data_IF_702650525911
#
_entry.id   IF_702650525911
#
_cell.length_a   1.000
_cell.length_b   1.000
_cell.length_c   1.000
_cell.angle_alpha   90.00
_cell.angle_beta   90.00
_cell.angle_gamma   90.00
#
_symmetry.space_group_name_H-M   'P 1'
#
loop_
_entity.id
_entity.type
_entity.pdbx_description
1 polymer ?
#
# COMPACT_ATOMS: atom_id res chain seq x y z
N UNK A 1 -18.93 -14.55 17.59
CA UNK A 1 -17.43 -15.29 17.85
C UNK A 1 -16.55 -13.64 16.89
N UNK A 2 -15.56 -13.37 17.47
CA UNK A 2 -14.70 -12.50 16.93
C UNK A 2 -13.08 -13.36 16.57
N UNK A 3 -13.20 -13.11 15.11
CA UNK A 3 -11.81 -13.00 14.62
C UNK A 3 -10.58 -12.06 15.59
N UNK A 4 -9.54 -12.99 15.71
CA UNK A 4 -8.18 -11.89 16.31
C UNK A 4 -7.14 -11.75 15.16
N UNK A 5 -6.04 -11.00 15.36
CA UNK A 5 -4.97 -10.91 14.27
C UNK A 5 -4.42 -9.37 14.54
N UNK A 6 -3.34 -10.01 14.17
CA UNK A 6 -2.23 -8.63 13.86
C UNK A 6 -1.26 -9.37 12.78
N UNK A 7 -0.82 -7.90 11.98
CA UNK A 7 0.23 -7.88 10.98
C UNK A 7 1.17 -6.86 11.29
N UNK A 8 2.81 -6.98 11.36
CA UNK A 8 3.79 -5.82 11.06
C UNK A 8 4.62 -6.31 9.88
N UNK A 9 4.48 -4.69 9.19
CA UNK A 9 5.18 -5.20 7.65
C UNK A 9 6.25 -3.99 8.14
N UNK A 10 7.10 -4.05 6.94
CA UNK A 10 8.27 -3.27 6.82
C UNK A 10 8.26 -2.98 5.06
N UNK A 11 9.10 -1.47 5.07
CA UNK A 11 8.96 -1.11 4.15
C UNK A 11 9.97 -0.13 3.60
N UNK A 12 10.65 0.54 2.30
CA UNK A 12 11.48 1.43 1.85
C UNK A 12 11.08 2.23 1.02
N UNK A 13 11.06 3.41 1.08
CA UNK A 13 10.54 4.50 0.38
C UNK A 13 11.46 5.05 -0.54
N UNK A 14 11.51 5.57 -1.90
CA UNK A 14 12.18 6.54 -2.92
C UNK A 14 11.77 7.78 -2.44
N UNK A 15 12.47 9.06 -1.42
CA UNK A 15 11.76 10.45 -1.38
C UNK A 15 11.63 10.74 -2.84
N UNK A 16 12.59 10.33 -3.78
CA UNK A 16 12.79 11.31 -5.04
C UNK A 16 12.07 11.21 -6.09
N UNK A 17 11.08 9.46 -6.03
CA UNK A 17 10.16 9.30 -7.21
C UNK A 17 8.18 9.19 -6.38
N UNK A 18 8.36 8.82 -5.02
CA UNK A 18 7.29 8.35 -4.28
C UNK A 18 7.79 6.45 -4.22
N UNK A 19 8.26 6.13 -5.22
CA UNK A 19 7.65 4.57 -5.09
C UNK A 19 8.71 3.73 -3.67
N UNK A 20 7.67 2.60 -3.51
CA UNK A 20 7.62 1.76 -2.62
C UNK A 20 8.51 0.54 -2.31
N UNK A 21 9.28 -0.09 -2.04
CA UNK A 21 8.88 -1.70 -1.87
C UNK A 21 8.88 -2.33 -0.49
N UNK A 22 8.01 -3.07 -1.11
CA UNK A 22 7.07 -4.05 0.60
C UNK A 22 8.53 -5.45 0.86
N UNK A 23 9.38 -5.04 1.70
CA UNK A 23 10.23 -5.56 2.35
C UNK A 23 9.72 -7.00 3.08
N UNK A 24 9.00 -7.08 3.92
CA UNK A 24 8.68 -7.92 5.02
C UNK A 24 7.33 -7.98 5.54
N UNK A 25 6.77 -9.03 5.54
CA UNK A 25 5.03 -8.88 6.22
C UNK A 25 5.13 -10.37 7.03
N UNK A 26 5.19 -9.84 8.54
CA UNK A 26 4.64 -11.29 9.31
C UNK A 26 3.14 -10.95 9.59
N UNK A 27 2.33 -12.39 9.90
CA UNK A 27 1.08 -12.06 10.05
C UNK A 27 0.38 -13.23 10.98
N UNK A 28 0.17 -12.93 12.41
CA UNK A 28 -0.43 -14.14 12.87
C UNK A 28 -2.03 -13.47 13.38
N UNK A 29 -2.70 -14.81 13.17
CA UNK A 29 -4.02 -14.96 12.70
C UNK A 29 -4.62 -15.87 13.96
N UNK A 30 -6.16 -15.65 14.81
CA UNK A 30 -6.68 -16.62 15.53
C UNK A 30 -7.93 -16.93 14.72
N UNK A 31 -7.97 -18.46 14.03
CA UNK A 31 -8.66 -19.22 13.15
C UNK A 31 -9.66 -20.06 14.35
N UNK A 32 -9.16 -20.02 15.32
CA UNK A 32 -9.84 -21.11 16.10
C UNK A 32 -8.88 -22.46 15.42
N UNK A 33 -9.89 -24.01 15.79
CA UNK A 33 -9.53 -25.09 15.03
C UNK A 33 -10.06 -24.85 13.57
N UNK A 34 -9.06 -24.73 12.35
CA UNK A 34 -9.24 -24.24 10.85
C UNK A 34 -9.40 -25.61 10.64
N UNK A 35 -10.54 -25.95 10.13
CA UNK A 35 -11.28 -26.92 8.71
C UNK A 35 -9.82 -27.48 7.82
N UNK A 36 -9.77 -26.44 7.42
CA UNK A 36 -8.57 -26.61 6.28
C UNK A 36 -7.29 -25.84 6.13
N UNK A 37 -5.95 -25.65 7.16
CA UNK A 37 -5.08 -24.72 6.96
C UNK A 37 -4.73 -24.50 5.62
N UNK A 38 -4.62 -25.14 5.13
CA UNK A 38 -3.77 -24.71 3.35
C UNK A 38 -5.17 -23.40 2.84
N UNK A 39 -6.51 -23.70 2.58
CA UNK A 39 -7.84 -22.86 2.41
C UNK A 39 -7.36 -21.49 3.24
N UNK A 40 -7.01 -22.04 4.50
CA UNK A 40 -7.84 -20.36 5.79
C UNK A 40 -6.01 -19.47 5.34
N UNK A 41 -4.79 -20.66 5.06
CA UNK A 41 -3.83 -19.81 4.60
C UNK A 41 -3.98 -18.99 3.42
N UNK A 42 -4.32 -19.44 2.40
CA UNK A 42 -4.52 -19.07 1.30
C UNK A 42 -5.31 -17.44 1.28
N UNK A 43 -6.40 -17.76 2.01
CA UNK A 43 -7.88 -16.57 2.59
C UNK A 43 -7.15 -15.20 2.83
N UNK A 44 -6.02 -15.59 3.97
CA UNK A 44 -5.13 -14.95 4.86
C UNK A 44 -4.57 -14.06 4.11
N UNK A 45 -3.91 -14.80 2.68
CA UNK A 45 -2.76 -14.28 2.19
C UNK A 45 -3.56 -12.95 0.95
N UNK A 46 -4.44 -13.59 0.35
CA UNK A 46 -5.42 -13.20 -0.85
C UNK A 46 -6.34 -11.91 -0.04
N UNK A 47 -6.86 -11.93 1.30
CA UNK A 47 -7.24 -10.80 2.17
C UNK A 47 -6.19 -9.87 2.29
N UNK A 48 -5.06 -10.17 2.17
CA UNK A 48 -4.15 -9.02 3.08
C UNK A 48 -3.53 -8.52 1.76
N UNK A 49 -3.72 -9.11 0.43
CA UNK A 49 -2.79 -8.46 -0.67
C UNK A 49 -4.01 -7.56 -1.28
N UNK A 50 -5.05 -7.77 -1.56
CA UNK A 50 -6.24 -7.23 -1.33
C UNK A 50 -6.37 -5.29 -0.43
N UNK A 51 -5.92 -5.63 0.90
CA UNK A 51 -6.05 -4.52 1.70
C UNK A 51 -5.19 -3.74 1.06
N UNK A 52 -3.91 -4.35 1.04
CA UNK A 52 -2.43 -3.86 0.86
C UNK A 52 -2.99 -3.10 -0.47
N UNK A 53 -3.41 -3.60 -1.43
CA UNK A 53 -3.49 -2.81 -3.06
C UNK A 53 -4.82 -1.70 -2.83
N UNK A 54 -5.61 -2.05 -1.93
CA UNK A 54 -6.59 -0.83 -1.30
C UNK A 54 -6.16 0.05 -0.87
N UNK A 55 -4.85 0.03 0.19
CA UNK A 55 -4.41 1.10 0.91
C UNK A 55 -3.15 1.84 0.17
N UNK A 56 -2.89 1.38 -0.92
CA UNK A 56 -1.55 1.62 -1.68
C UNK A 56 -1.37 1.68 -3.11
N UNK A 57 -2.06 1.60 -3.49
CA UNK A 57 -1.97 1.28 -5.34
C UNK A 57 -3.31 1.26 -6.13
N UNK A 58 -4.28 0.97 -5.33
CA UNK A 58 -5.78 1.22 -6.36
C UNK A 58 -6.44 2.38 -5.53
N UNK A 59 -6.50 2.95 -7.06
CA UNK A 59 -7.01 4.09 -7.03
C UNK A 59 -7.95 4.37 -8.38
N UNK A 60 -9.14 5.19 -8.11
CA UNK A 60 -10.25 5.65 -8.83
C UNK A 60 -10.14 6.81 -8.78
N UNK A 61 -10.12 6.94 -10.03
CA UNK A 61 -9.76 8.69 -10.54
C UNK A 61 -11.57 9.05 -11.54
N UNK A 62 -11.87 10.15 -10.85
CA UNK A 62 -13.65 10.56 -11.44
C UNK A 62 -13.02 11.79 -11.80
N UNK A 63 -14.25 12.24 -13.34
CA UNK A 63 -14.06 13.71 -13.61
C UNK A 63 -14.85 14.38 -12.50
N UNK A 64 -14.89 15.75 -12.69
CA UNK A 64 -15.22 16.87 -11.66
C UNK A 64 -17.05 16.27 -12.18
N UNK A 65 -17.15 15.86 -12.98
CA UNK A 65 -18.84 15.41 -13.54
C UNK A 65 -19.10 14.05 -13.09
N UNK A 66 -18.44 12.97 -12.86
CA UNK A 66 -18.94 11.70 -11.54
C UNK A 66 -18.70 11.04 -12.85
N UNK A 67 -17.74 11.34 -13.72
CA UNK A 67 -17.00 10.39 -14.93
C UNK A 67 -15.81 8.92 -14.45
N UNK A 68 -15.88 8.20 -14.06
CA UNK A 68 -15.24 7.32 -13.90
C UNK A 68 -13.88 6.87 -15.35
N UNK A 69 -12.70 7.41 -15.25
CA UNK A 69 -11.71 7.62 -15.56
C UNK A 69 -10.62 6.44 -15.53
N UNK A 70 -10.68 5.50 -14.47
CA UNK A 70 -10.43 4.07 -14.61
C UNK A 70 -10.45 2.88 -15.31
N UNK A 71 -10.80 3.01 -16.14
CA UNK A 71 -11.49 2.09 -16.79
C UNK A 71 -10.69 1.02 -17.09
N UNK A 72 -10.67 -0.66 -16.41
CA UNK A 72 -9.91 -1.63 -16.93
C UNK A 72 -8.32 -1.62 -16.35
N UNK A 73 -7.70 -3.00 -16.67
CA UNK A 73 -6.72 -3.19 -15.65
C UNK A 73 -5.47 -2.41 -16.45
N UNK A 74 -5.57 -1.87 -17.44
CA UNK A 74 -4.27 -0.67 -18.15
C UNK A 74 -4.57 0.37 -17.52
N UNK A 75 -4.94 0.40 -16.50
CA UNK A 75 -5.56 2.13 -15.81
C UNK A 75 -5.82 1.70 -13.94
N UNK A 76 -6.65 1.29 -14.21
CA UNK A 76 -6.63 0.49 -12.80
C UNK A 76 -5.99 -0.44 -12.24
N UNK A 77 -4.93 -0.13 -11.38
CA UNK A 77 -3.79 -0.95 -11.42
C UNK A 77 -3.76 -2.03 -9.98
N UNK A 78 -4.31 -3.61 -9.72
CA UNK A 78 -4.39 -4.22 -8.50
C UNK A 78 -2.48 -4.54 -8.26
N UNK A 79 -2.70 -5.39 -7.24
CA UNK A 79 -1.14 -5.83 -6.85
C UNK A 79 -1.26 -6.60 -7.80
N UNK A 80 0.56 -6.54 -8.17
CA UNK A 80 1.29 -7.65 -9.33
C UNK A 80 2.27 -8.33 -8.49
N UNK A 81 3.12 -9.47 -8.90
CA UNK A 81 4.01 -9.89 -7.78
C UNK A 81 4.98 -8.82 -7.60
N UNK A 82 5.31 -7.69 -8.25
CA UNK A 82 6.18 -7.08 -7.91
C UNK A 82 6.20 -6.65 -6.72
N UNK A 83 4.48 -6.28 -6.49
CA UNK A 83 4.01 -5.84 -5.10
C UNK A 83 3.72 -6.08 -4.37
N UNK A 84 4.04 -7.82 -3.86
CA UNK A 84 4.00 -8.68 -3.07
C UNK A 84 5.52 -8.37 -2.10
N UNK A 85 5.22 -8.70 -0.45
CA UNK A 85 6.45 -8.74 0.50
C UNK A 85 7.30 -9.46 -0.28
N UNK A 86 8.29 -9.29 0.00
CA UNK A 86 9.76 -9.92 -0.52
C UNK A 86 9.77 -11.26 0.52
N UNK A 87 9.75 -11.27 2.06
CA UNK A 87 9.22 -11.71 3.01
C UNK A 87 7.99 -11.80 3.17
N UNK A 88 7.46 -13.25 3.20
CA UNK A 88 5.49 -12.85 4.36
C UNK A 88 5.46 -14.09 4.62
N UNK A 89 5.60 -14.06 6.14
CA UNK A 89 5.34 -15.03 6.96
C UNK A 89 3.79 -15.07 7.66
N UNK A 90 3.65 -16.19 7.50
CA UNK A 90 2.12 -16.59 8.39
C UNK A 90 2.47 -17.57 9.11
N UNK A 91 1.55 -17.62 10.58
CA UNK A 91 1.38 -18.07 11.93
C UNK A 91 0.12 -18.45 11.94
N UNK A 92 -0.65 -19.36 12.34
CA UNK A 92 -1.90 -19.53 12.98
C UNK A 92 -1.81 -19.44 14.43
N UNK A 93 -2.56 -18.94 14.92
CA UNK A 93 -2.65 -18.96 16.65
C UNK A 93 -3.17 -20.53 16.83
N UNK A 94 -2.73 -21.02 18.28
CA UNK A 94 -2.89 -22.59 18.32
C UNK A 94 -4.08 -22.41 18.94
N UNK A 95 -5.05 -23.45 18.64
CA UNK A 95 -6.58 -23.54 18.68
C UNK A 95 -6.79 -23.53 19.92
N UNK A 96 -8.25 -22.85 20.70
CA UNK A 96 -8.63 -22.96 22.20
C UNK A 96 -10.21 -23.27 22.25
N UNK A 97 -10.19 -24.45 22.80
CA UNK A 97 -11.35 -25.68 22.73
C UNK A 97 -13.04 -24.27 23.12
N UNK A 98 -13.33 -23.57 23.03
CA UNK A 98 -14.06 -22.52 23.32
C UNK A 98 -15.06 -21.91 22.81
N UNK A 99 -14.94 -22.63 21.63
CA UNK A 99 -15.88 -22.07 20.26
C UNK A 99 -17.10 -22.60 20.03
N UNK A 100 -18.37 -21.93 20.18
CA UNK A 100 -19.74 -22.01 19.43
C UNK A 100 -20.13 -22.57 18.41
N UNK A 101 -18.66 -22.57 17.75
CA UNK A 101 -18.70 -22.59 16.09
C UNK A 101 -18.74 -24.47 15.90
N UNK A 102 -18.54 -24.38 14.13
CA UNK A 102 -18.83 -25.78 13.53
C UNK A 102 -17.04 -26.30 13.83
N UNK A 103 -16.93 -27.49 14.32
CA UNK A 103 -15.56 -28.12 15.03
C UNK A 103 -14.82 -27.07 15.41
N UNK A 104 -15.31 -26.05 15.96
CA UNK A 104 -15.07 -24.78 17.03
C UNK A 104 -13.65 -24.24 15.66
N UNK A 105 -14.27 -23.62 14.22
CA UNK A 105 -13.60 -22.53 13.45
C UNK A 105 -14.49 -21.60 13.49
N UNK A 106 -13.38 -20.90 12.67
CA UNK A 106 -13.94 -19.50 12.86
C UNK A 106 -13.75 -19.44 10.98
N UNK A 107 -14.98 -18.18 10.25
CA UNK A 107 -14.78 -17.63 9.66
C UNK A 107 -13.93 -16.01 8.92
N UNK A 108 -13.09 -16.42 8.47
CA UNK A 108 -11.73 -15.51 8.03
C UNK A 108 -11.73 -14.64 6.74
N UNK A 109 -12.30 -14.95 5.70
CA UNK A 109 -12.23 -14.39 4.50
C UNK A 109 -11.51 -12.89 4.89
N UNK A 110 -12.53 -11.98 5.36
CA UNK A 110 -12.35 -11.01 5.17
C UNK A 110 -11.32 -10.11 5.99
N UNK A 111 -11.05 -10.98 6.90
CA UNK A 111 -10.27 -10.35 8.22
C UNK A 111 -8.54 -9.74 7.87
N UNK A 112 -8.17 -10.79 7.00
CA UNK A 112 -6.79 -10.16 6.22
C UNK A 112 -6.95 -9.05 5.61
N UNK A 113 -7.76 -8.41 5.12
CA UNK A 113 -8.28 -7.56 4.40
C UNK A 113 -7.26 -5.99 5.02
N UNK A 114 -8.26 -5.80 6.60
CA UNK A 114 -7.41 -4.34 7.41
C UNK A 114 -5.95 -4.37 7.55
N UNK A 115 -5.33 -5.96 7.69
CA UNK A 115 -3.97 -6.15 7.89
C UNK A 115 -3.16 -5.36 6.69
N UNK A 116 -3.55 -5.45 5.58
CA UNK A 116 -3.12 -4.33 4.58
C UNK A 116 -2.44 -3.06 4.98
N UNK A 117 -3.32 -2.42 6.08
CA UNK A 117 -3.45 -1.12 6.30
C UNK A 117 -1.81 -0.95 7.50
N UNK A 118 -1.31 -2.02 7.75
CA UNK A 118 0.26 -2.52 8.41
C UNK A 118 1.17 -1.63 7.19
N UNK A 119 1.36 -1.69 5.82
CA UNK A 119 1.96 -1.39 4.95
C UNK A 119 1.85 0.04 4.82
N UNK A 120 0.64 0.43 4.77
CA UNK A 120 0.43 2.16 4.82
C UNK A 120 0.73 2.43 6.00
N UNK A 121 1.04 2.16 6.86
CA UNK A 121 1.20 2.51 8.10
C UNK A 121 2.98 2.66 8.31
N UNK A 122 3.37 1.73 7.80
CA UNK A 122 4.96 1.42 7.71
C UNK A 122 5.69 2.74 6.11
N UNK A 123 5.07 2.47 5.81
CA UNK A 123 4.83 4.00 4.59
C UNK A 123 4.73 5.68 5.15
N UNK A 124 4.08 5.42 6.08
CA UNK A 124 3.76 6.98 6.83
C UNK A 124 4.30 7.02 7.96
N UNK A 125 5.34 5.86 8.43
CA UNK A 125 6.36 6.17 9.22
C UNK A 125 7.73 6.35 8.34
N UNK A 126 8.13 6.00 7.49
CA UNK A 126 9.40 6.29 6.29
C UNK A 126 8.63 7.58 6.02
N UNK A 127 7.74 8.38 5.72
CA UNK A 127 7.63 9.77 5.56
C UNK A 127 8.06 10.76 6.32
N UNK A 128 7.70 9.99 7.54
CA UNK A 128 7.83 10.77 8.62
C UNK A 128 9.24 10.99 9.12
N UNK A 129 9.80 10.15 9.24
CA UNK A 129 11.16 9.68 9.26
C UNK A 129 11.98 10.84 8.15
N UNK A 130 11.82 10.58 6.99
CA UNK A 130 12.30 11.57 6.20
C UNK A 130 11.69 13.38 6.29
N UNK A 131 10.53 13.65 6.30
CA UNK A 131 9.95 14.65 7.25
C UNK A 131 10.91 15.37 8.30
N UNK A 132 11.00 14.19 9.55
CA UNK A 132 11.96 14.61 10.61
C UNK A 132 12.81 15.47 10.06
N UNK A 133 13.88 14.19 9.45
CA UNK A 133 15.43 14.87 9.08
C UNK A 133 15.91 16.22 8.12
N UNK A 134 14.53 16.59 7.50
CA UNK A 134 14.06 18.07 7.02
C UNK A 134 13.63 18.67 8.07
N UNK A 135 13.24 18.53 9.01
CA UNK A 135 12.97 19.67 9.94
C UNK A 135 11.40 20.03 9.55
N UNK A 136 10.54 19.33 9.19
CA UNK A 136 9.55 19.38 8.50
C UNK A 136 8.61 19.36 10.06
N UNK A 137 8.40 19.83 10.48
CA UNK A 137 7.20 19.40 11.51
C UNK A 137 5.98 20.42 11.27
N UNK A 138 5.05 19.55 11.76
CA UNK A 138 3.82 19.86 11.73
C UNK A 138 2.54 18.91 11.86
N UNK A 139 1.52 18.89 11.84
CA UNK A 139 0.37 17.93 11.88
C UNK A 139 0.64 17.25 10.01
N UNK A 140 1.22 15.70 9.89
CA UNK A 140 1.26 15.20 9.02
C UNK A 140 -0.36 14.21 8.43
N UNK A 141 -1.07 14.85 8.02
CA UNK A 141 -2.27 14.05 7.34
C UNK A 141 -2.41 13.17 5.78
N UNK A 142 -1.94 11.99 5.94
CA UNK A 142 -2.11 10.92 4.72
C UNK A 142 -3.35 10.89 4.49
N UNK A 143 -3.27 10.51 3.15
CA UNK A 143 -4.64 9.80 2.98
C UNK A 143 -4.78 8.52 1.57
N UNK A 144 -5.41 7.43 1.89
CA UNK A 144 -5.24 5.88 1.67
C UNK A 144 -6.27 6.54 -0.31
N UNK A 145 -5.76 5.80 -0.72
CA UNK A 145 -4.44 4.72 -1.16
C UNK A 145 -3.58 5.99 -0.63
N UNK A 146 -2.46 4.92 -0.25
CA UNK A 146 -0.74 6.07 -0.13
C UNK A 146 0.01 5.77 -1.25
N UNK A 147 -0.71 6.63 -2.59
CA UNK A 147 -0.21 6.51 -3.94
C UNK A 147 1.44 6.81 -3.92
N UNK A 148 2.03 6.35 -4.72
CA UNK A 148 3.49 7.46 -5.33
C UNK A 148 3.44 8.97 -5.46
N UNK A 149 2.60 9.57 -5.68
CA UNK A 149 1.96 11.01 -5.88
C UNK A 149 1.77 11.42 -4.07
N UNK A 150 0.74 11.16 -3.76
CA UNK A 150 1.04 11.03 -1.99
C UNK A 150 2.44 10.95 -1.12
N UNK A 151 3.14 9.95 -1.36
CA UNK A 151 4.68 9.73 -0.78
C UNK A 151 5.16 11.00 -1.40
N UNK A 152 5.72 10.58 -3.07
CA UNK A 152 6.56 12.40 -3.35
C UNK A 152 6.18 13.47 -2.90
N UNK A 153 4.98 14.43 -2.66
CA UNK A 153 4.44 15.26 -2.60
C UNK A 153 4.53 15.78 -1.01
N UNK A 154 4.66 14.39 0.06
CA UNK A 154 4.97 14.43 1.18
C UNK A 154 6.56 14.27 2.05
N UNK A 155 7.00 14.19 0.99
CA UNK A 155 8.50 13.93 1.04
C UNK A 155 8.96 15.24 0.49
N UNK A 156 8.92 16.68 1.07
CA UNK A 156 9.16 18.04 0.46
C UNK A 156 10.48 17.74 0.74
N UNK A 157 10.94 18.75 -0.48
CA UNK A 157 12.40 19.16 -0.44
C UNK A 157 12.39 20.13 -1.58
N UNK A 158 13.82 20.54 -1.77
CA UNK A 158 13.97 21.33 -2.93
C UNK A 158 13.22 21.67 -4.46
N UNK A 159 13.39 20.50 -5.16
CA UNK A 159 12.15 19.96 -5.96
C UNK A 159 10.67 20.44 -5.87
N UNK A 160 10.23 20.31 -5.16
CA UNK A 160 8.79 20.77 -4.59
C UNK A 160 8.20 22.43 -4.59
N UNK A 161 9.70 22.61 -3.99
CA UNK A 161 9.23 24.26 -3.91
C UNK A 161 9.66 24.98 -5.00
N UNK A 162 10.71 24.54 -5.89
CA UNK A 162 10.45 25.00 -7.35
C UNK A 162 9.35 24.64 -8.10
N UNK A 163 8.06 23.37 -7.92
CA UNK A 163 7.46 23.10 -9.05
C UNK A 163 6.27 24.57 -8.43
N UNK A 164 6.54 24.90 -7.35
CA UNK A 164 5.63 26.21 -6.37
C UNK A 164 5.29 27.24 -7.49
N UNK A 165 6.84 27.37 -7.55
CA UNK A 165 6.71 28.95 -8.42
C UNK A 165 6.68 29.29 -9.71
N UNK A 166 6.57 27.64 -10.07
CA UNK A 166 6.15 27.92 -12.13
C UNK A 166 4.92 28.44 -12.14
N UNK A 167 4.80 29.50 -13.10
CA UNK A 167 3.13 30.09 -13.73
C UNK A 167 2.46 28.43 -14.15
N UNK A 168 0.75 28.89 -14.14
CA UNK A 168 0.05 27.43 -14.31
C UNK A 168 0.30 27.37 -16.60
N UNK A 169 1.22 26.47 -16.31
CA UNK A 169 1.32 26.28 -17.86
C UNK A 169 -0.07 25.29 -18.33
N UNK A 170 -0.71 25.57 -18.92
CA UNK A 170 -2.09 25.02 -19.31
C UNK A 170 -1.99 23.08 -19.09
N UNK A 171 -2.29 22.49 -18.35
CA UNK A 171 -2.29 20.83 -18.21
C UNK A 171 -2.83 20.49 -19.74
N UNK A 172 -1.70 20.56 -20.34
CA UNK A 172 -2.25 19.23 -21.68
C UNK A 172 -1.29 17.88 -20.94
N UNK A 173 -1.96 17.03 -21.67
CA UNK A 173 -1.30 15.55 -21.66
C UNK A 173 0.05 15.41 -21.85
N UNK A 174 0.41 16.35 -22.80
CA UNK A 174 2.32 16.14 -23.09
C UNK A 174 2.93 16.45 -21.65
N UNK A 175 2.91 17.16 -20.72
CA UNK A 175 3.53 17.05 -19.95
C UNK A 175 3.34 16.11 -18.70
N UNK A 176 2.69 15.13 -18.77
CA UNK A 176 3.14 13.79 -17.84
C UNK A 176 4.10 13.09 -18.92
N UNK A 177 4.04 13.50 -19.75
CA UNK A 177 4.95 12.26 -20.57
C UNK A 177 6.43 13.02 -20.31
N UNK A 178 6.63 14.11 -20.22
CA UNK A 178 7.69 15.12 -20.00
C UNK A 178 8.42 14.68 -18.66
N UNK A 179 7.38 14.38 -17.36
CA UNK A 179 7.94 13.66 -16.18
C UNK A 179 8.12 12.34 -16.28
N UNK A 180 7.77 11.48 -17.30
CA UNK A 180 7.85 9.96 -17.55
C UNK A 180 9.28 9.99 -18.54
N UNK A 181 9.35 11.08 -19.05
CA UNK A 181 11.02 11.00 -20.59
C UNK A 181 12.27 11.35 -19.67
N UNK A 182 12.27 11.75 -18.42
CA UNK A 182 13.31 11.51 -17.76
C UNK A 182 14.11 10.78 -17.07
N UNK A 183 12.78 9.51 -16.83
CA UNK A 183 13.10 8.39 -16.82
C UNK A 183 14.07 7.89 -17.88
N UNK A 184 14.02 8.11 -18.71
CA UNK A 184 14.91 6.82 -19.75
C UNK A 184 16.04 7.60 -20.75
N UNK A 185 16.67 8.86 -19.92
CA UNK A 185 17.78 8.93 -20.79
C UNK A 185 19.57 8.93 -19.44
N UNK A 186 18.45 8.20 -18.70
CA UNK A 186 20.16 7.68 -17.72
C UNK A 186 20.68 6.24 -18.25
N UNK A 187 19.84 5.68 -19.04
CA UNK A 187 20.23 4.36 -19.62
C UNK A 187 20.80 3.82 -20.45
N UNK A 188 21.25 4.96 -21.15
CA UNK A 188 22.60 5.12 -22.75
C UNK A 188 23.72 5.67 -22.74
N UNK A 189 24.15 5.85 -21.50
CA UNK A 189 25.58 6.09 -21.27
C UNK A 189 25.91 5.46 -19.53
N UNK A 190 26.42 4.35 -20.41
CA UNK A 190 27.35 3.39 -19.48
C UNK A 190 27.63 1.84 -20.06
#
# INVERSE_FOLDING_TARGET
YFVYGAACSEVEIDCLTGDHKNIRTDIVMDVGCSINPAIDIGQIEGAFIQGMGLYTIEELNYSPQGILHTRGPDQYKIPAICDMPTELHIALLPPSQNSNTLYSSKGLGESGVFLGCSVFFAIHDAVSAARQERGLHGPLTLNSPLTPEKIRMACEDKFTKMGAHGKPVRRTQEQVLLIQLHKIQPMLVA
#
